data_IF_426566112362
#
_entry.id   IF_426566112362
#
_cell.length_a   1.000
_cell.length_b   1.000
_cell.length_c   1.000
_cell.angle_alpha   90.00
_cell.angle_beta   90.00
_cell.angle_gamma   90.00
#
_symmetry.space_group_name_H-M   'P 1'
#
loop_
_entity.id
_entity.type
_entity.pdbx_description
1 polymer ?
#
# COMPACT_ATOMS: atom_id res chain seq x y z
N UNK A 1 -13.80 -13.60 -6.78
CA UNK A 1 -12.97 -13.31 -8.08
C UNK A 1 -11.18 -14.19 -6.81
N UNK A 2 -10.28 -15.14 -7.64
CA UNK A 2 -9.81 -15.93 -7.21
C UNK A 2 -8.75 -14.61 -6.80
N UNK A 3 -7.57 -15.48 -5.95
CA UNK A 3 -6.43 -14.55 -5.24
C UNK A 3 -5.65 -14.86 -6.71
N UNK A 4 -5.41 -16.39 -7.34
CA UNK A 4 -4.52 -16.00 -8.77
C UNK A 4 -4.97 -15.00 -9.37
N UNK A 5 -6.67 -14.59 -9.76
CA UNK A 5 -7.45 -13.56 -11.10
C UNK A 5 -6.62 -12.07 -9.88
N UNK A 6 -6.78 -11.97 -8.66
CA UNK A 6 -6.30 -10.40 -8.21
C UNK A 6 -4.56 -9.84 -8.51
N UNK A 7 -3.93 -11.03 -7.86
CA UNK A 7 -2.68 -11.31 -8.40
C UNK A 7 -2.15 -11.12 -9.87
N UNK A 8 -2.88 -11.53 -10.59
CA UNK A 8 -3.28 -11.31 -12.42
C UNK A 8 -3.47 -9.92 -12.54
N UNK A 9 -4.60 -9.64 -12.06
CA UNK A 9 -5.42 -8.28 -12.32
C UNK A 9 -4.23 -7.27 -11.63
N UNK A 10 -3.90 -7.62 -10.61
CA UNK A 10 -2.74 -6.80 -10.11
C UNK A 10 -1.26 -6.55 -11.18
N UNK A 11 -1.02 -7.54 -11.16
CA UNK A 11 0.38 -7.99 -12.36
C UNK A 11 -0.19 -7.17 -13.79
N UNK A 12 -1.42 -7.17 -14.37
CA UNK A 12 -2.06 -7.27 -15.50
C UNK A 12 -2.41 -5.93 -15.90
N UNK A 13 -2.27 -5.06 -14.45
CA UNK A 13 -2.73 -3.89 -14.76
C UNK A 13 -2.70 -2.52 -13.88
N UNK A 14 -2.57 -2.61 -12.42
CA UNK A 14 -2.94 -1.95 -11.19
C UNK A 14 -1.71 -2.38 -9.92
N UNK A 15 -1.15 -0.84 -9.97
CA UNK A 15 0.22 -1.47 -9.56
C UNK A 15 0.22 -0.52 -8.49
N UNK A 16 1.08 -0.63 -6.78
CA UNK A 16 0.96 0.74 -6.26
C UNK A 16 2.67 0.76 -5.73
N UNK A 17 2.90 2.38 -6.28
CA UNK A 17 4.14 2.47 -6.06
C UNK A 17 4.26 3.35 -4.59
N UNK A 18 5.48 2.87 -3.71
CA UNK A 18 5.33 3.29 -2.39
C UNK A 18 6.92 4.25 -2.46
N UNK A 19 6.69 5.12 -2.29
CA UNK A 19 8.20 5.82 -2.40
C UNK A 19 8.50 6.27 -0.64
N UNK A 20 9.60 6.23 0.02
CA UNK A 20 9.70 6.85 1.33
C UNK A 20 10.91 7.50 1.20
N UNK A 21 11.34 8.42 2.01
CA UNK A 21 12.64 9.05 2.47
C UNK A 21 13.21 7.80 3.98
N UNK A 22 13.65 7.19 3.64
CA UNK A 22 14.78 6.35 4.64
C UNK A 22 15.92 5.85 4.05
N UNK A 23 17.07 6.11 4.85
CA UNK A 23 18.30 5.41 4.32
C UNK A 23 18.24 4.11 4.85
N UNK A 24 18.65 3.03 3.72
CA UNK A 24 18.07 1.79 3.35
C UNK A 24 19.79 1.88 4.01
N UNK A 25 20.60 1.57 5.67
CA UNK A 25 21.33 1.14 5.91
C UNK A 25 20.94 -0.97 5.68
N UNK A 26 21.78 -1.59 4.54
CA UNK A 26 21.40 -2.71 4.55
C UNK A 26 22.38 -3.11 5.46
N UNK A 27 22.19 -3.91 6.66
CA UNK A 27 22.95 -4.35 7.35
C UNK A 27 23.65 -5.71 6.25
N UNK A 28 24.75 -5.68 6.10
CA UNK A 28 25.81 -6.62 5.63
C UNK A 28 26.48 -7.66 6.85
N UNK A 29 25.54 -8.42 7.14
CA UNK A 29 26.52 -9.56 7.46
C UNK A 29 25.80 -11.15 7.18
N UNK A 30 26.31 -11.74 6.59
CA UNK A 30 25.94 -13.29 6.38
C UNK A 30 24.87 -13.33 5.05
N UNK A 31 25.87 -13.24 4.04
CA UNK A 31 24.91 -13.60 2.59
C UNK A 31 26.62 -14.08 1.68
N UNK A 32 26.77 -15.25 2.47
CA UNK A 32 27.70 -16.05 1.97
C UNK A 32 27.17 -17.77 1.12
N UNK A 33 25.70 -17.42 1.38
CA UNK A 33 24.96 -18.51 0.54
C UNK A 33 23.73 -18.78 -0.42
N UNK A 34 23.72 -17.70 -0.33
CA UNK A 34 22.50 -17.23 -1.54
C UNK A 34 23.07 -17.48 -3.22
N UNK A 35 22.66 -18.99 -3.62
CA UNK A 35 22.26 -18.96 -4.76
C UNK A 35 22.48 -18.23 -6.08
N UNK A 36 22.97 -18.38 -7.41
CA UNK A 36 22.25 -17.46 -8.08
C UNK A 36 20.91 -17.95 -8.62
N UNK A 37 19.73 -17.05 -8.27
CA UNK A 37 18.29 -17.57 -8.59
C UNK A 37 18.52 -17.58 -10.39
N UNK A 38 18.10 -17.94 -11.03
CA UNK A 38 17.84 -18.40 -12.59
C UNK A 38 16.51 -17.17 -12.84
N UNK A 39 17.32 -16.40 -14.02
CA UNK A 39 16.63 -15.09 -14.56
C UNK A 39 15.39 -16.10 -14.78
N UNK A 40 14.51 -15.34 -14.08
CA UNK A 40 12.54 -15.68 -14.52
C UNK A 40 12.67 -14.85 -15.94
N UNK A 41 12.50 -16.15 -16.48
CA UNK A 41 12.12 -16.08 -17.90
C UNK A 41 10.48 -15.40 -18.50
N UNK A 42 9.97 -14.49 -17.40
CA UNK A 42 8.64 -13.99 -17.62
C UNK A 42 9.16 -12.55 -17.69
N UNK A 43 9.45 -11.89 -18.63
CA UNK A 43 9.39 -10.32 -18.87
C UNK A 43 8.63 -9.77 -19.00
N UNK A 44 7.47 -10.11 -18.07
CA UNK A 44 6.41 -9.43 -17.74
C UNK A 44 5.93 -8.02 -16.64
N UNK A 45 6.76 -8.59 -15.48
CA UNK A 45 6.93 -7.70 -14.67
C UNK A 45 7.89 -6.57 -14.94
N UNK A 46 7.58 -5.55 -14.86
CA UNK A 46 7.88 -4.21 -15.59
C UNK A 46 8.63 -3.90 -16.80
N UNK A 47 8.17 -3.42 -17.20
CA UNK A 47 8.57 -3.00 -18.81
C UNK A 47 9.93 -2.24 -18.93
N UNK A 48 11.42 -2.81 -18.30
CA UNK A 48 12.34 -1.93 -18.35
C UNK A 48 12.82 -2.59 -19.97
N UNK A 49 12.70 -3.06 -21.01
CA UNK A 49 12.83 -3.53 -22.42
C UNK A 49 12.92 -2.25 -23.26
N UNK A 50 13.58 -1.42 -22.67
CA UNK A 50 13.95 -0.04 -24.17
C UNK A 50 14.44 1.02 -23.77
N UNK A 51 15.23 1.16 -22.30
CA UNK A 51 16.08 2.51 -22.83
C UNK A 51 17.42 2.47 -23.59
N UNK A 52 17.88 3.30 -24.07
CA UNK A 52 18.97 3.36 -25.23
C UNK A 52 19.94 3.47 -23.92
N UNK A 53 21.46 2.11 -24.88
CA UNK A 53 22.31 1.88 -23.84
C UNK A 53 23.29 2.79 -23.58
N UNK A 54 22.88 3.38 -21.84
CA UNK A 54 24.11 4.14 -21.17
C UNK A 54 24.29 3.34 -20.15
N UNK A 55 25.40 2.95 -20.12
CA UNK A 55 26.13 1.90 -19.49
C UNK A 55 25.70 2.48 -17.72
N UNK A 56 24.81 2.12 -17.29
CA UNK A 56 24.07 2.03 -15.60
C UNK A 56 24.80 0.96 -15.30
N UNK A 57 25.20 0.87 -14.50
CA UNK A 57 25.66 -0.26 -13.34
C UNK A 57 24.57 -0.44 -12.46
N UNK A 58 23.40 -1.02 -13.40
CA UNK A 58 22.63 -1.16 -12.31
C UNK A 58 22.90 -2.47 -11.03
N UNK A 59 22.77 -1.83 -9.93
CA UNK A 59 23.00 -2.71 -8.76
C UNK A 59 21.59 -3.51 -8.63
N UNK A 60 20.78 -4.25 -9.16
CA UNK A 60 19.78 -5.03 -8.74
C UNK A 60 19.90 -5.78 -7.77
N UNK A 61 19.41 -4.51 -6.73
CA UNK A 61 18.63 -4.82 -4.99
C UNK A 61 17.54 -4.75 -5.20
N UNK A 62 16.66 -5.59 -6.11
CA UNK A 62 15.52 -6.48 -6.30
C UNK A 62 15.27 -7.30 -5.14
N UNK A 63 14.19 -6.91 -4.29
CA UNK A 63 13.66 -7.81 -3.31
C UNK A 63 11.91 -8.26 -3.94
N UNK A 64 11.46 -9.16 -4.26
CA UNK A 64 10.37 -9.72 -4.28
C UNK A 64 9.54 -10.40 -3.31
N UNK A 65 8.99 -9.90 -3.01
CA UNK A 65 7.92 -10.37 -1.99
C UNK A 65 7.08 -11.21 -2.42
N UNK A 66 6.99 -12.59 -3.07
CA UNK A 66 5.81 -13.06 -3.91
C UNK A 66 4.67 -12.98 -2.63
N UNK A 67 3.09 -13.16 -3.25
CA UNK A 67 1.71 -13.30 -2.49
C UNK A 67 1.69 -14.07 -1.51
N UNK A 68 2.23 -15.37 -2.34
CA UNK A 68 1.99 -16.95 -1.41
C UNK A 68 3.21 -16.54 -0.03
N UNK A 69 4.17 -15.62 0.18
CA UNK A 69 4.88 -15.77 1.03
C UNK A 69 4.34 -14.41 2.18
N UNK A 70 3.47 -13.91 2.53
CA UNK A 70 2.87 -13.05 3.09
C UNK A 70 2.06 -13.99 4.43
N UNK A 71 2.31 -13.46 5.70
CA UNK A 71 1.33 -13.91 6.94
C UNK A 71 -0.35 -13.56 6.35
N UNK A 72 -0.86 -15.18 6.88
CA UNK A 72 -2.28 -15.07 6.70
C UNK A 72 -2.91 -15.29 8.01
N UNK A 73 -4.15 -14.05 8.17
CA UNK A 73 -4.89 -14.86 9.02
C UNK A 73 -6.53 -14.75 8.54
N UNK A 74 -6.89 -15.87 9.21
CA UNK A 74 -8.36 -16.40 9.03
C UNK A 74 -9.47 -16.47 9.95
N UNK A 75 -10.42 -15.03 9.95
CA UNK A 75 -11.09 -15.19 11.37
C UNK A 75 -12.81 -15.32 11.00
N UNK A 76 -12.83 -16.08 9.68
CA UNK A 76 -14.52 -15.96 9.21
C UNK A 76 -14.28 -15.07 8.38
N UNK A 77 -14.90 -14.25 8.84
CA UNK A 77 -15.67 -13.01 8.64
C UNK A 77 -14.64 -11.89 8.10
N UNK A 78 -12.72 -11.99 8.42
CA UNK A 78 -11.94 -11.55 8.18
C UNK A 78 -11.14 -12.39 7.16
N UNK A 79 -10.47 -12.31 6.23
CA UNK A 79 -9.43 -12.89 5.72
C UNK A 79 -8.36 -11.32 5.09
N UNK A 80 -7.34 -11.84 6.35
CA UNK A 80 -6.04 -10.51 5.90
C UNK A 80 -4.77 -11.89 5.46
N UNK A 81 -3.73 -10.59 4.42
CA UNK A 81 -2.79 -10.91 4.05
C UNK A 81 -1.29 -10.07 4.47
N UNK A 82 -0.65 -10.47 5.17
CA UNK A 82 0.43 -9.33 5.89
C UNK A 82 1.58 -9.26 5.27
N UNK A 83 1.75 -8.44 4.38
CA UNK A 83 3.08 -8.01 3.83
C UNK A 83 4.28 -8.05 5.24
N UNK A 84 3.90 -6.93 6.33
CA UNK A 84 4.69 -7.22 7.47
C UNK A 84 4.44 -8.08 8.43
N UNK A 85 5.23 -8.26 9.96
CA UNK A 85 4.62 -8.56 10.84
C UNK A 85 3.64 -7.30 11.95
N UNK A 86 2.46 -8.70 11.46
CA UNK A 86 1.42 -7.84 11.80
C UNK A 86 0.39 -8.81 13.04
N UNK A 87 -0.51 -8.42 13.74
CA UNK A 87 -1.15 -9.09 14.80
C UNK A 87 -0.43 -10.21 15.35
N UNK A 88 -0.77 -11.61 15.08
CA UNK A 88 0.15 -12.82 15.50
C UNK A 88 0.65 -13.18 14.89
N UNK A 89 0.88 -12.47 13.15
CA UNK A 89 1.82 -12.66 12.30
C UNK A 89 3.24 -12.16 12.39
N UNK A 90 4.37 -12.99 13.00
CA UNK A 90 5.50 -12.28 13.30
C UNK A 90 6.89 -13.02 11.92
N UNK A 91 7.26 -12.29 11.75
CA UNK A 91 8.53 -12.56 10.91
C UNK A 91 9.94 -11.35 11.41
N UNK A 92 10.80 -11.60 11.43
CA UNK A 92 11.77 -10.52 11.96
C UNK A 92 12.84 -9.85 10.87
N UNK A 93 12.52 -10.73 9.47
CA UNK A 93 12.61 -10.02 8.42
C UNK A 93 11.91 -8.94 7.34
N UNK A 94 10.98 -9.29 8.32
CA UNK A 94 9.33 -8.80 7.91
C UNK A 94 8.91 -7.37 8.97
N UNK A 95 9.11 -6.38 9.11
CA UNK A 95 8.90 -5.98 9.97
C UNK A 95 8.31 -4.55 9.58
N UNK A 96 8.74 -3.79 8.73
CA UNK A 96 8.52 -2.88 8.18
C UNK A 96 9.29 -2.52 6.33
N UNK A 97 8.82 -1.96 5.56
CA UNK A 97 10.14 -1.20 4.59
C UNK A 97 10.29 0.09 5.03
N UNK A 98 11.65 0.65 5.23
CA UNK A 98 11.58 2.12 4.94
C UNK A 98 10.54 2.36 6.64
N UNK A 99 9.58 3.32 6.32
CA UNK A 99 8.86 4.32 7.17
C UNK A 99 7.15 3.49 7.18
N UNK A 100 7.16 2.57 6.02
CA UNK A 100 5.69 1.44 5.46
C UNK A 100 6.31 0.47 6.40
N UNK A 101 5.26 0.70 7.42
CA UNK A 101 4.64 -0.27 8.61
C UNK A 101 3.80 -1.34 8.30
N UNK A 102 2.66 -1.37 8.14
CA UNK A 102 1.75 -2.15 7.42
C UNK A 102 1.11 -1.51 6.11
N UNK A 103 1.38 -3.25 4.97
CA UNK A 103 0.66 -3.18 3.98
C UNK A 103 -0.20 -4.70 3.57
N UNK A 104 -1.71 -4.70 4.08
CA UNK A 104 -2.36 -5.50 4.36
C UNK A 104 -3.42 -5.31 3.28
N UNK A 105 -3.77 -6.54 2.87
CA UNK A 105 -5.00 -7.22 1.90
C UNK A 105 -5.93 -7.70 2.52
N UNK A 106 -7.24 -6.84 3.02
CA UNK A 106 -8.10 -7.84 3.70
C UNK A 106 -9.48 -7.78 2.80
N UNK A 107 -9.69 -9.06 3.19
CA UNK A 107 -11.38 -9.05 2.72
C UNK A 107 -12.04 -9.48 3.72
N UNK A 108 -13.05 -8.55 4.32
CA UNK A 108 -14.40 -8.55 5.08
C UNK A 108 -15.84 -8.92 4.72
N UNK A 109 -15.98 -9.70 5.09
CA UNK A 109 -17.93 -10.12 5.01
C UNK A 109 -18.58 -9.24 5.07
N UNK A 110 -19.86 -8.83 4.73
CA UNK A 110 -20.98 -8.25 4.40
C UNK A 110 -21.39 -7.87 6.15
N UNK A 111 -21.36 -6.95 6.52
CA UNK A 111 -21.69 -5.84 7.66
C UNK A 111 -21.11 -6.51 8.62
N UNK A 112 -19.79 -7.20 8.33
CA UNK A 112 -18.72 -7.24 9.34
C UNK A 112 -17.50 -5.74 9.61
N UNK A 113 -16.48 -5.86 10.08
CA UNK A 113 -15.68 -4.85 10.56
C UNK A 113 -14.85 -4.89 11.76
N UNK A 114 -14.11 -3.71 12.00
CA UNK A 114 -13.19 -4.06 13.27
C UNK A 114 -13.88 -2.97 13.82
N UNK A 115 -14.03 -3.43 14.99
CA UNK A 115 -14.98 -2.36 16.34
C UNK A 115 -14.27 -1.06 16.53
N UNK A 116 -14.51 -0.45 17.54
CA UNK A 116 -13.65 0.72 17.64
C UNK A 116 -12.62 0.41 18.73
N UNK A 117 -11.36 0.95 18.07
CA UNK A 117 -9.94 0.51 18.38
C UNK A 117 -9.10 1.97 18.55
N UNK A 118 -8.17 2.15 19.46
CA UNK A 118 -7.29 3.52 19.34
C UNK A 118 -6.33 3.49 18.24
N UNK A 119 -6.25 4.27 17.71
CA UNK A 119 -4.47 4.83 17.18
C UNK A 119 -3.74 6.09 17.53
N UNK A 120 -2.26 5.98 18.00
CA UNK A 120 -1.42 7.74 18.09
C UNK A 120 -0.49 7.73 16.71
N UNK A 121 -0.04 8.55 16.95
CA UNK A 121 1.05 8.60 15.98
C UNK A 121 1.62 7.83 15.03
N UNK A 122 0.69 7.43 14.28
CA UNK A 122 0.55 6.99 12.84
C UNK A 122 -0.37 7.22 11.86
N UNK A 123 0.26 7.37 10.40
CA UNK A 123 -0.44 7.30 9.35
C UNK A 123 -1.42 6.43 8.19
N UNK A 124 -2.47 6.38 8.78
CA UNK A 124 -3.23 5.20 7.87
C UNK A 124 -4.48 5.31 7.00
N UNK A 125 -3.80 4.81 5.90
CA UNK A 125 -4.21 4.73 4.69
C UNK A 125 -5.39 3.69 4.41
N UNK A 126 -6.40 4.09 3.70
CA UNK A 126 -7.20 3.00 3.41
C UNK A 126 -7.67 2.76 1.99
N UNK A 127 -7.38 1.96 0.80
CA UNK A 127 -7.74 2.00 -0.77
C UNK A 127 -9.08 0.73 -0.35
N UNK A 128 -9.96 1.26 -0.88
CA UNK A 128 -10.91 0.07 -1.22
C UNK A 128 -10.62 -0.60 -2.99
N UNK A 129 -10.39 -2.32 -2.78
CA UNK A 129 -10.43 -2.54 -4.04
C UNK A 129 -11.94 -3.31 -4.76
N UNK A 130 -12.52 -3.40 -3.64
CA UNK A 130 -14.22 -4.12 -3.81
C UNK A 130 -14.75 -3.56 -2.88
N UNK A 131 -16.25 -2.87 -3.41
CA UNK A 131 -16.82 -2.91 -2.16
C UNK A 131 -16.67 -1.30 -1.64
N UNK A 132 -17.74 -1.04 -0.42
CA UNK A 132 -17.62 0.14 0.22
C UNK A 132 -17.71 0.04 2.20
N UNK A 133 -16.68 0.83 2.20
CA UNK A 133 -15.91 0.54 3.68
C UNK A 133 -16.58 1.91 4.44
N UNK A 134 -17.03 1.62 5.29
CA UNK A 134 -17.41 2.67 6.36
C UNK A 134 -16.68 2.90 7.29
N UNK A 135 -16.46 4.28 7.54
CA UNK A 135 -15.51 4.72 8.85
C UNK A 135 -16.22 5.37 9.67
N UNK A 136 -15.83 5.50 10.73
CA UNK A 136 -16.37 6.34 12.07
C UNK A 136 -15.19 6.87 12.61
N UNK A 137 -15.10 8.29 13.16
CA UNK A 137 -14.07 8.49 14.45
C UNK A 137 -14.49 9.32 14.82
N UNK A 138 -13.70 9.32 16.50
CA UNK A 138 -13.66 10.37 17.46
C UNK A 138 -13.94 11.62 17.04
N UNK A 139 -13.61 12.40 16.09
CA UNK A 139 -13.74 14.18 15.51
C UNK A 139 -15.09 13.47 15.11
N UNK A 140 -15.89 12.51 15.08
CA UNK A 140 -16.93 12.68 14.62
C UNK A 140 -17.05 12.58 12.86
N UNK A 141 -16.35 12.07 11.96
CA UNK A 141 -16.26 11.76 10.99
C UNK A 141 -17.45 10.19 10.54
N UNK A 142 -18.14 10.81 9.79
CA UNK A 142 -18.61 9.12 9.50
C UNK A 142 -18.54 9.09 7.84
N UNK A 143 -18.13 8.27 7.15
CA UNK A 143 -17.56 8.25 5.63
C UNK A 143 -17.75 6.65 4.77
N UNK A 144 -18.39 6.83 3.58
CA UNK A 144 -17.64 5.37 3.05
C UNK A 144 -16.78 5.97 2.14
N UNK A 145 -15.98 4.71 2.09
CA UNK A 145 -14.83 4.85 1.55
C UNK A 145 -14.93 3.71 0.06
N UNK A 146 -15.15 4.07 -0.75
CA UNK A 146 -15.58 3.39 -2.35
C UNK A 146 -14.57 2.75 -2.90
N UNK A 147 -14.82 1.73 -3.72
CA UNK A 147 -13.70 1.66 -4.87
C UNK A 147 -13.30 2.91 -5.77
N UNK A 148 -12.04 2.96 -5.62
CA UNK A 148 -11.75 4.60 -6.40
C UNK A 148 -11.36 5.21 -5.47
N UNK A 149 -12.03 5.72 -4.74
CA UNK A 149 -11.43 6.45 -3.29
C UNK A 149 -10.03 6.38 -2.85
N UNK A 150 -9.00 7.17 -2.69
CA UNK A 150 -8.27 7.09 -1.24
C UNK A 150 -8.41 8.09 0.24
N UNK A 151 -8.59 7.34 1.02
CA UNK A 151 -8.76 7.80 2.56
C UNK A 151 -7.23 7.54 3.72
N UNK A 152 -7.26 8.82 3.88
CA UNK A 152 -6.16 8.81 5.10
C UNK A 152 -6.59 9.33 6.53
N UNK A 153 -5.99 8.74 7.60
CA UNK A 153 -6.28 9.64 9.16
C UNK A 153 -5.30 9.73 9.41
N UNK A 154 -4.82 10.89 9.89
CA UNK A 154 -3.52 11.05 10.58
C UNK A 154 -4.09 11.01 12.23
N UNK A 155 -3.47 9.71 12.80
CA UNK A 155 -4.01 9.73 13.94
C UNK A 155 -3.11 10.46 15.31
N UNK A 156 -2.41 10.97 14.82
CA UNK A 156 -1.37 12.50 15.45
C UNK A 156 -1.71 12.20 17.64
N UNK A 157 -2.29 13.04 18.06
CA UNK A 157 -2.08 12.67 19.26
C UNK A 157 -2.82 11.89 20.27
N UNK A 158 -4.03 10.95 19.25
CA UNK A 158 -4.89 10.16 19.49
C UNK A 158 -6.22 10.10 19.10
N UNK A 159 -6.77 9.05 18.26
CA UNK A 159 -8.20 8.74 17.72
C UNK A 159 -8.63 7.15 18.02
N UNK A 160 -9.40 7.38 17.90
CA UNK A 160 -10.06 6.23 18.05
C UNK A 160 -11.43 6.13 16.65
N UNK A 161 -11.17 4.97 15.86
CA UNK A 161 -12.22 4.71 14.97
C UNK A 161 -12.52 3.21 14.49
N UNK A 162 -13.40 3.15 13.86
CA UNK A 162 -13.97 1.72 13.42
C UNK A 162 -14.35 1.09 11.93
N UNK A 163 -14.33 0.31 11.34
CA UNK A 163 -14.01 0.52 9.87
C UNK A 163 -14.89 -1.00 9.60
N UNK A 164 -16.43 -0.65 8.80
CA UNK A 164 -17.08 -1.54 8.85
C UNK A 164 -16.97 -1.91 7.36
N UNK A 165 -17.60 -3.08 6.86
CA UNK A 165 -18.44 -3.44 5.57
C UNK A 165 -19.33 -2.77 5.00
N UNK A 166 -20.03 -1.76 4.87
CA UNK A 166 -20.95 -0.88 4.67
C UNK A 166 -22.05 -1.66 3.59
N UNK A 167 -21.91 -2.90 2.92
CA UNK A 167 -22.54 -3.73 2.37
C UNK A 167 -23.34 -5.11 3.15
N UNK A 168 -24.23 -5.39 3.22
CA UNK A 168 -24.34 -6.34 3.63
C UNK A 168 -24.99 -8.23 3.65
N UNK A 169 -24.74 -7.62 2.24
CA UNK A 169 -24.50 -9.34 1.15
C UNK A 169 -23.35 -9.73 0.25
N UNK A 170 -22.32 -8.41 0.48
CA UNK A 170 -21.12 -8.49 -0.42
C UNK A 170 -20.20 -8.36 0.53
N UNK A 171 -19.05 -8.98 0.22
CA UNK A 171 -17.79 -8.79 0.58
C UNK A 171 -16.91 -7.03 0.41
N UNK A 172 -16.46 -6.60 1.08
CA UNK A 172 -15.53 -5.35 0.84
C UNK A 172 -13.99 -6.27 0.92
N UNK A 173 -13.12 -5.60 -0.30
CA UNK A 173 -11.95 -5.84 -0.44
C UNK A 173 -11.12 -3.91 -0.57
N UNK A 174 -10.11 -4.41 0.62
CA UNK A 174 -8.82 -3.22 0.88
C UNK A 174 -7.44 -3.18 1.41
N UNK A 175 -6.59 -2.61 0.37
CA UNK A 175 -5.63 -2.08 1.41
C UNK A 175 -5.52 -1.26 2.65
N UNK A 176 -4.75 -1.86 3.70
CA UNK A 176 -4.93 -1.25 5.11
C UNK A 176 -3.06 -0.60 5.14
N UNK A 177 -2.87 0.47 5.10
CA UNK A 177 -1.65 0.74 5.08
C UNK A 177 -1.40 1.83 6.33
N UNK A 178 -0.03 1.28 7.02
CA UNK A 178 0.44 2.45 7.82
C UNK A 178 1.58 2.74 7.55
N UNK A 179 1.93 4.04 7.98
CA UNK A 179 3.32 4.96 8.07
C UNK A 179 3.46 5.41 9.18
N UNK A 180 5.13 5.16 9.26
CA UNK A 180 4.96 6.12 10.52
C UNK A 180 5.57 7.66 10.01
N UNK A 181 4.89 8.42 10.98
CA UNK A 181 4.44 9.93 10.75
C UNK A 181 6.03 10.58 11.10
N UNK A 182 6.87 11.53 10.42
CA UNK A 182 8.02 12.36 10.38
C UNK A 182 7.91 13.32 11.74
N UNK A 183 6.74 13.69 11.62
CA UNK A 183 6.06 14.51 12.66
C UNK A 183 4.71 13.90 14.22
N UNK A 184 5.62 13.79 14.87
CA UNK A 184 4.34 13.27 16.14
C UNK A 184 3.48 14.48 17.09
N UNK A 185 2.89 13.93 17.45
CA UNK A 185 1.39 14.45 17.92
C UNK A 185 1.09 15.44 17.58
N UNK A 186 0.70 15.67 15.91
CA UNK A 186 0.01 16.87 15.59
C UNK A 186 -1.45 16.47 15.99
N UNK A 187 -2.37 17.30 15.57
CA UNK A 187 -3.95 17.31 15.53
C UNK A 187 -4.26 16.91 14.75
N UNK A 188 -5.13 15.17 15.21
CA UNK A 188 -5.91 14.43 14.67
C UNK A 188 -6.23 15.01 13.31
N UNK A 189 -6.76 14.51 11.60
CA UNK A 189 -6.94 14.55 11.18
C UNK A 189 -7.70 13.06 9.36
N UNK A 190 -8.22 13.64 9.29
CA UNK A 190 -8.96 12.60 8.25
C UNK A 190 -9.20 13.61 7.13
N UNK A 191 -9.48 12.72 5.74
CA UNK A 191 -9.46 13.51 4.47
C UNK A 191 -9.57 12.04 3.73
N UNK A 192 -10.25 12.20 2.40
CA UNK A 192 -10.68 11.35 1.38
C UNK A 192 -10.74 12.18 0.45
N UNK A 193 -10.31 11.80 -0.84
CA UNK A 193 -10.71 12.31 -2.49
C UNK A 193 -11.01 10.68 -3.11
N UNK A 194 -11.88 10.76 -4.19
CA UNK A 194 -12.46 10.48 -5.00
C UNK A 194 -11.15 10.45 -6.34
N UNK A 195 -10.94 9.12 -6.98
CA UNK A 195 -10.04 9.21 -8.08
C UNK A 195 -10.24 9.16 -9.69
N UNK A 196 -10.04 9.77 -10.33
CA UNK A 196 -10.78 9.87 -12.14
C UNK A 196 -9.85 8.54 -12.47
N UNK A 197 -10.44 7.64 -12.93
CA UNK A 197 -10.05 6.49 -13.67
C UNK A 197 -9.37 6.81 -14.63
N UNK A 198 -9.64 7.84 -15.71
CA UNK A 198 -8.89 7.85 -16.63
C UNK A 198 -7.27 8.32 -16.15
N UNK A 199 -7.15 9.25 -15.18
CA UNK A 199 -5.66 10.28 -14.54
C UNK A 199 -4.92 8.88 -14.60
N UNK A 200 -5.27 7.18 -14.47
CA UNK A 200 -4.37 6.18 -14.37
C UNK A 200 -4.32 5.41 -15.31
N UNK A 201 -4.68 5.49 -16.20
CA UNK A 201 -4.87 4.45 -17.49
C UNK A 201 -3.73 4.94 -18.41
N UNK A 202 -2.63 3.83 -18.27
CA UNK A 202 -0.87 3.87 -18.90
C UNK A 202 -0.43 4.90 -18.63
N UNK A 203 -0.86 5.43 -17.18
CA UNK A 203 -0.08 6.33 -16.46
C UNK A 203 0.23 6.62 -15.04
N UNK A 204 0.91 6.67 -13.79
CA UNK A 204 1.01 6.67 -12.89
C UNK A 204 0.56 7.98 -11.90
N UNK A 205 -0.80 7.86 -11.65
CA UNK A 205 -1.48 8.73 -11.14
C UNK A 205 -1.09 8.95 -9.72
N UNK A 206 -0.39 10.27 -8.90
CA UNK A 206 0.08 10.46 -7.79
C UNK A 206 -1.64 10.43 -7.10
N UNK A 207 -1.39 9.88 -5.75
CA UNK A 207 -2.53 9.46 -5.13
C UNK A 207 -2.75 10.34 -3.51
N UNK A 208 -1.22 10.00 -3.00
CA UNK A 208 -0.42 11.02 -1.76
C UNK A 208 0.89 11.22 -1.51
N UNK A 209 0.57 12.20 -1.25
CA UNK A 209 2.57 13.33 -1.48
C UNK A 209 2.41 13.72 0.42
N UNK A 210 3.61 13.89 1.06
CA UNK A 210 3.71 14.64 2.14
C UNK A 210 3.25 15.78 1.98
N UNK A 211 2.58 16.85 0.88
CA UNK A 211 2.32 18.47 1.15
C UNK A 211 0.44 17.98 0.36
N UNK A 212 0.13 19.26 1.16
CA UNK A 212 -1.11 19.78 0.87
C UNK A 212 -1.80 20.47 -0.26
N UNK A 213 -1.15 20.81 -1.00
CA UNK A 213 -1.10 21.37 -1.84
C UNK A 213 -1.07 20.71 -3.58
N UNK A 214 -0.37 19.28 -3.14
CA UNK A 214 -0.17 18.19 -4.08
C UNK A 214 -1.32 17.78 -4.28
N UNK A 215 -1.57 16.82 -5.90
CA UNK A 215 -2.77 15.87 -5.88
C UNK A 215 -2.36 14.73 -4.76
N UNK A 216 -3.74 14.52 -4.90
CA UNK A 216 -4.21 13.28 -3.64
C UNK A 216 -4.57 13.64 -2.14
N UNK A 217 -4.43 12.75 -1.30
CA UNK A 217 -4.68 13.19 -0.19
C UNK A 217 -3.23 13.49 0.46
N UNK A 218 -2.79 13.91 1.76
CA UNK A 218 -1.59 14.12 2.23
C UNK A 218 -1.20 13.34 3.70
N UNK A 219 0.01 13.28 4.27
CA UNK A 219 0.40 12.78 5.17
C UNK A 219 1.50 13.10 5.87
N UNK A 220 1.64 13.10 6.96
CA UNK A 220 3.06 13.61 7.78
C UNK A 220 4.51 13.01 7.42
N UNK A 221 4.83 12.40 6.22
CA UNK A 221 5.72 11.54 6.17
C UNK A 221 5.99 11.95 4.50
N UNK A 222 7.55 11.79 4.35
CA UNK A 222 8.05 11.83 3.00
C UNK A 222 8.16 10.62 2.06
N UNK A 223 6.61 10.44 2.16
CA UNK A 223 6.37 9.41 0.98
C UNK A 223 5.08 10.04 -0.23
N UNK A 224 5.23 9.09 -1.22
CA UNK A 224 4.56 8.90 -2.67
C UNK A 224 4.23 7.72 -2.76
N UNK A 225 2.34 7.92 -2.85
CA UNK A 225 2.03 6.48 -3.77
C UNK A 225 1.64 7.26 -4.67
N UNK A 226 1.33 5.88 -5.73
CA UNK A 226 0.73 6.01 -7.03
C UNK A 226 0.40 4.85 -7.32
N UNK A 227 -1.09 5.03 -8.33
CA UNK A 227 -1.82 4.22 -8.92
C UNK A 227 -1.56 4.19 -10.38
N UNK A 228 -1.78 2.80 -11.09
CA UNK A 228 -1.42 2.61 -12.35
C UNK A 228 -2.24 1.60 -12.85
N UNK A 229 -3.12 1.64 -13.64
CA UNK A 229 -3.64 1.20 -14.75
C UNK A 229 -2.68 0.65 -16.00
N UNK A 230 -2.37 -0.80 -16.09
CA UNK A 230 -1.92 -0.83 -17.82
C UNK A 230 -2.18 -1.47 -18.68
N UNK A 231 -2.56 -1.24 -20.05
CA UNK A 231 -2.57 -2.16 -20.91
C UNK A 231 -1.47 -2.94 -21.26
N UNK A 232 -1.45 -4.14 -21.93
CA UNK A 232 -0.14 -5.38 -22.30
C UNK A 232 0.43 -4.25 -23.32
N UNK A 233 1.98 -4.66 -22.73
CA UNK A 233 3.03 -3.85 -23.38
C UNK A 233 3.28 -2.19 -23.12
N UNK A 234 2.10 -1.75 -22.34
CA UNK A 234 2.56 0.10 -21.94
C UNK A 234 3.30 -0.39 -20.66
N UNK A 235 4.10 0.68 -20.17
CA UNK A 235 4.75 0.85 -19.26
C UNK A 235 4.71 2.54 -18.64
N UNK A 236 5.56 2.85 -17.70
CA UNK A 236 5.46 4.60 -17.27
C UNK A 236 7.03 4.40 -16.74
N UNK A 237 7.63 5.03 -16.58
CA UNK A 237 9.07 5.68 -16.13
C UNK A 237 8.38 6.61 -14.54
N UNK A 238 9.41 6.48 -13.29
CA UNK A 238 9.14 7.00 -12.08
C UNK A 238 10.18 7.67 -12.24
N UNK A 239 10.07 9.14 -11.16
CA UNK A 239 11.13 9.81 -11.10
C UNK A 239 11.25 9.71 -9.50
N UNK A 240 11.99 9.45 -9.16
CA UNK A 240 12.60 9.13 -7.39
C UNK A 240 12.36 10.71 -6.89
N UNK A 241 11.66 11.01 -5.90
CA UNK A 241 11.29 12.10 -5.51
C UNK A 241 12.38 13.12 -4.85
N UNK A 242 13.07 12.31 -3.79
CA UNK A 242 13.48 12.88 -2.71
C UNK A 242 14.90 11.37 -3.04
N UNK A 243 16.70 12.55 -2.75
CA UNK A 243 17.75 11.44 -3.19
C UNK A 243 17.45 10.73 -1.59
N UNK A 244 18.26 9.78 -1.59
CA UNK A 244 18.58 8.08 -0.87
C UNK A 244 16.96 7.31 -0.92
N UNK A 245 15.87 7.36 -1.55
CA UNK A 245 14.65 7.09 -2.24
C UNK A 245 15.07 5.48 -2.78
#
# INVERSE_FOLDING_TARGET
MDRKDFIRKSLLGTGILVTGAGSIKALSNDIDELKPLEPVKDSHILGFNHLPNTKSTIMNNTILHKANTRGHADHGWLQSYHTFSFANYYNPERMHFGVLRVLNDDTVQGGMGFGTHPHDNMEIISIPLEGDLEHKDSMGNISVIRNGDVQVMSAGTGITHSEYNKNRDKTVKFLQIWVFPNKKSVTPRYDQITLKAEDRHNQLQQILSPNADDAGVWIHQDAWFHLGQFDAGKGSSYQVKKEGN
#
